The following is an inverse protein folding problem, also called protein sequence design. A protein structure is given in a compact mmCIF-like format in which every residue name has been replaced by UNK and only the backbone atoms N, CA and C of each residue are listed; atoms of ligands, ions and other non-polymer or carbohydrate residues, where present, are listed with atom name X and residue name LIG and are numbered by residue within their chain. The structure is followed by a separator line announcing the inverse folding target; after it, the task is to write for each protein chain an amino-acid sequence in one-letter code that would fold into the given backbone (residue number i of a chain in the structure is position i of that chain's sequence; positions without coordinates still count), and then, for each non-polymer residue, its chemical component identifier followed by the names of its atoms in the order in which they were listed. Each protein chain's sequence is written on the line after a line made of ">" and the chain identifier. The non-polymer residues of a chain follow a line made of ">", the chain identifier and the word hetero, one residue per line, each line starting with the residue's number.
data_IF_725125992946
#
_entry.id   IF_725125992946
#
_cell.length_a   1.000
_cell.length_b   1.000
_cell.length_c   1.000
_cell.angle_alpha   90.00
_cell.angle_beta   90.00
_cell.angle_gamma   90.00
#
_symmetry.space_group_name_H-M   'P 1'
#
loop_
_entity.id
_entity.type
_entity.pdbx_description
1 polymer ?
#
# COMPACT_ATOMS: atom_id res chain seq x y z
N UNK A 1 -51.70 -14.52 37.08
CA UNK A 1 -51.43 -15.17 38.11
C UNK A 1 -50.01 -15.31 38.39
N UNK A 2 -49.55 -14.84 39.43
CA UNK A 2 -48.55 -14.35 40.40
C UNK A 2 -46.81 -14.04 39.47
N UNK A 3 -46.05 -13.27 39.08
CA UNK A 3 -45.78 -12.21 40.33
C UNK A 3 -44.35 -13.22 40.74
N UNK A 4 -42.78 -12.71 40.74
CA UNK A 4 -41.48 -12.32 41.26
C UNK A 4 -40.16 -11.74 40.60
N UNK A 5 -40.66 -10.65 41.63
CA UNK A 5 -39.75 -9.99 41.61
C UNK A 5 -38.26 -10.36 41.95
N UNK A 6 -37.05 -9.94 41.98
CA UNK A 6 -35.89 -10.07 42.82
C UNK A 6 -35.02 -9.40 42.50
N UNK A 7 -35.01 -8.48 43.23
CA UNK A 7 -33.68 -7.14 43.55
C UNK A 7 -32.82 -7.97 43.79
N UNK A 8 -31.46 -7.29 43.08
CA UNK A 8 -30.25 -7.43 44.04
C UNK A 8 -29.63 -6.28 44.17
N UNK A 9 -29.45 -5.68 45.14
CA UNK A 9 -28.91 -4.47 45.63
C UNK A 9 -27.40 -4.31 45.08
N UNK A 10 -27.00 -3.15 45.32
CA UNK A 10 -25.51 -2.55 44.75
C UNK A 10 -24.48 -2.80 46.03
N UNK A 11 -23.40 -2.76 45.66
CA UNK A 11 -22.20 -2.45 46.69
C UNK A 11 -21.29 -1.79 45.61
N UNK A 12 -21.22 -0.35 46.47
CA UNK A 12 -20.31 0.26 46.09
C UNK A 12 -19.07 0.19 47.10
N UNK A 13 -17.73 0.00 46.56
CA UNK A 13 -16.05 -0.36 47.22
C UNK A 13 -15.63 1.07 46.90
N UNK A 14 -15.67 1.77 47.94
CA UNK A 14 -15.28 3.15 47.71
C UNK A 14 -13.10 2.92 47.85
N UNK A 15 -12.26 2.97 47.26
CA UNK A 15 -10.66 2.96 47.47
C UNK A 15 -10.49 4.17 47.51
N UNK A 16 -9.93 4.78 48.71
CA UNK A 16 -8.99 5.77 49.10
C UNK A 16 -7.55 5.32 49.15
N UNK A 17 -7.08 6.25 48.32
CA UNK A 17 -5.79 6.27 47.78
C UNK A 17 -4.97 7.57 48.52
N UNK A 18 -4.29 6.88 49.47
CA UNK A 18 -3.60 8.10 50.41
C UNK A 18 -2.64 8.51 49.38
N UNK A 19 -2.33 9.74 48.96
CA UNK A 19 -1.01 10.62 48.50
C UNK A 19 -0.12 10.60 49.87
N UNK A 20 0.86 10.12 49.52
CA UNK A 20 2.35 10.46 50.24
C UNK A 20 3.37 10.85 49.47
N UNK A 21 3.46 12.71 50.12
CA UNK A 21 4.48 13.58 49.55
C UNK A 21 5.48 13.14 50.33
N UNK A 22 6.45 12.93 49.59
CA UNK A 22 8.02 12.86 49.70
C UNK A 22 8.80 14.07 48.98
N UNK A 23 9.07 15.09 49.47
CA UNK A 23 9.74 16.52 49.37
C UNK A 23 11.46 15.81 49.11
N UNK A 24 12.09 15.81 47.85
CA UNK A 24 13.53 16.10 47.92
C UNK A 24 14.29 17.08 47.65
N UNK A 25 14.89 17.41 48.45
CA UNK A 25 15.52 18.89 48.26
C UNK A 25 16.40 18.72 46.93
N UNK A 26 16.76 19.17 45.95
CA UNK A 26 17.72 19.47 45.09
C UNK A 26 19.12 20.10 45.47
N UNK A 27 19.72 19.40 45.17
CA UNK A 27 21.04 19.77 45.64
C UNK A 27 22.00 20.34 44.24
N UNK A 28 22.26 21.45 44.50
CA UNK A 28 23.34 22.55 43.55
C UNK A 28 24.11 22.04 43.27
N UNK A 29 24.87 21.73 42.17
CA UNK A 29 26.25 20.90 41.62
C UNK A 29 26.87 22.52 41.82
N UNK A 30 27.94 21.97 42.40
CA UNK A 30 29.33 22.52 42.66
C UNK A 30 30.05 22.84 41.17
N UNK A 31 30.75 23.75 40.60
CA UNK A 31 31.31 23.44 39.25
C UNK A 31 32.97 23.82 39.93
N UNK A 32 33.22 23.00 39.28
CA UNK A 32 34.70 22.06 39.41
C UNK A 32 35.51 23.21 38.58
N UNK A 33 36.87 23.44 38.81
CA UNK A 33 37.77 24.82 38.07
C UNK A 33 38.46 23.71 36.80
N UNK A 34 38.04 24.61 35.37
CA UNK A 34 38.45 23.57 34.43
C UNK A 34 39.87 23.88 34.28
N UNK A 35 40.68 22.49 33.89
CA UNK A 35 42.17 22.47 33.56
C UNK A 35 42.31 23.26 32.19
N UNK A 36 43.42 23.60 31.51
CA UNK A 36 44.14 24.20 30.90
C UNK A 36 44.09 22.94 29.45
N UNK A 37 43.79 23.65 28.48
CA UNK A 37 43.93 22.49 27.28
C UNK A 37 45.17 22.15 26.93
N UNK A 38 45.37 21.37 26.32
CA UNK A 38 47.36 21.04 26.32
C UNK A 38 47.29 21.94 24.47
N UNK A 39 48.59 22.32 23.94
CA UNK A 39 49.02 23.41 22.81
C UNK A 39 48.54 21.99 21.67
N UNK A 40 47.86 22.06 20.79
CA UNK A 40 48.19 20.68 19.59
C UNK A 40 49.64 21.03 19.12
N UNK A 41 50.13 19.95 19.09
CA UNK A 41 51.33 19.70 18.18
C UNK A 41 51.12 19.21 17.11
N UNK A 42 51.52 19.58 15.95
CA UNK A 42 51.20 19.86 14.57
C UNK A 42 52.22 18.54 14.13
N UNK A 43 51.79 17.52 13.86
CA UNK A 43 51.96 16.18 12.95
C UNK A 43 52.97 16.69 11.57
N UNK A 44 53.32 16.19 11.08
CA UNK A 44 54.26 16.28 9.61
C UNK A 44 52.64 15.86 8.81
N UNK A 45 52.98 16.77 7.97
CA UNK A 45 51.65 16.47 6.61
C UNK A 45 52.29 15.36 5.88
N UNK A 46 51.88 14.07 6.20
CA UNK A 46 52.31 13.26 4.94
C UNK A 46 51.46 12.87 3.66
N UNK A 47 51.88 13.28 2.81
CA UNK A 47 51.21 13.93 1.36
C UNK A 47 50.54 12.30 0.91
N UNK A 48 49.37 11.77 0.87
CA UNK A 48 49.20 10.61 0.42
C UNK A 48 49.71 10.11 -0.84
N UNK A 49 50.10 9.24 -0.89
CA UNK A 49 50.82 8.66 -2.48
C UNK A 49 49.83 7.65 -3.02
N UNK A 50 48.69 8.81 -3.73
CA UNK A 50 47.48 8.11 -4.86
C UNK A 50 48.02 6.80 -5.42
N UNK A 51 48.23 5.68 -4.76
CA UNK A 51 48.30 4.48 -5.71
C UNK A 51 47.03 4.07 -6.64
N UNK A 52 47.45 3.95 -7.91
CA UNK A 52 45.47 3.94 -8.66
C UNK A 52 45.26 2.68 -8.49
N UNK A 53 43.92 2.91 -7.80
CA UNK A 53 42.71 1.78 -7.38
C UNK A 53 42.49 1.43 -8.83
N UNK A 54 43.42 0.34 -9.30
CA UNK A 54 42.40 -1.07 -10.42
C UNK A 54 40.81 -0.62 -10.12
N UNK A 55 40.29 -0.18 -11.17
CA UNK A 55 39.31 -0.47 -11.59
C UNK A 55 38.53 -1.85 -11.39
N UNK A 56 37.95 -1.88 -10.79
CA UNK A 56 36.65 -3.12 -10.12
C UNK A 56 36.51 -3.51 -11.75
N UNK A 57 36.20 -4.68 -12.31
CA UNK A 57 36.10 -5.26 -13.46
C UNK A 57 34.41 -4.87 -13.93
N UNK A 58 33.95 -4.50 -14.83
CA UNK A 58 32.34 -3.68 -15.00
C UNK A 58 31.90 -5.20 -14.92
N UNK A 59 31.15 -5.22 -13.60
CA UNK A 59 30.30 -6.27 -13.65
C UNK A 59 29.05 -6.71 -15.27
N UNK A 60 29.74 -8.02 -15.57
CA UNK A 60 28.96 -7.95 -16.77
C UNK A 60 27.37 -7.88 -16.71
N UNK A 61 27.02 -6.99 -17.76
CA UNK A 61 25.37 -7.05 -17.55
C UNK A 61 24.82 -8.31 -17.49
N UNK A 62 24.02 -8.83 -16.28
CA UNK A 62 23.64 -9.77 -16.32
C UNK A 62 21.93 -9.88 -17.50
N UNK A 63 22.40 -11.36 -18.51
CA UNK A 63 21.94 -11.44 -19.31
C UNK A 63 20.12 -11.89 -18.60
N UNK A 64 19.47 -10.52 -19.70
CA UNK A 64 17.95 -10.58 -19.54
C UNK A 64 17.31 -11.78 -20.21
N UNK A 65 16.77 -12.14 -19.18
CA UNK A 65 15.75 -13.67 -19.45
C UNK A 65 14.32 -13.36 -19.31
N UNK A 66 14.17 -14.21 -20.76
CA UNK A 66 12.53 -14.46 -20.68
C UNK A 66 12.10 -15.07 -20.13
N UNK A 67 10.81 -15.02 -19.54
CA UNK A 67 10.25 -15.80 -18.52
C UNK A 67 9.51 -16.93 -19.71
N UNK A 68 9.50 -18.12 -19.86
CA UNK A 68 9.00 -18.75 -20.44
C UNK A 68 8.44 -20.05 -19.79
N UNK A 69 8.68 -20.81 -18.04
CA UNK A 69 8.88 -21.54 -17.90
C UNK A 69 7.53 -21.67 -17.20
N UNK A 70 6.78 -22.72 -16.89
CA UNK A 70 5.91 -23.34 -16.58
C UNK A 70 5.72 -23.59 -15.45
N UNK A 71 4.43 -23.25 -14.49
CA UNK A 71 4.08 -24.47 -13.09
C UNK A 71 3.43 -25.11 -13.34
N UNK A 72 4.02 -26.67 -12.85
CA UNK A 72 3.07 -27.98 -12.66
C UNK A 72 2.42 -28.11 -11.18
N UNK A 73 0.92 -27.46 -11.14
CA UNK A 73 0.71 -27.69 -9.82
C UNK A 73 -0.39 -26.25 -9.51
N UNK A 74 -0.54 -26.48 -7.60
CA UNK A 74 -1.56 -24.79 -7.46
C UNK A 74 -0.83 -23.56 -7.07
N UNK A 75 -1.13 -23.04 -7.13
CA UNK A 75 -1.26 -21.94 -6.80
C UNK A 75 -2.28 -20.82 -5.85
N UNK A 76 -2.34 -20.13 -5.18
CA UNK A 76 -3.32 -20.00 -4.22
C UNK A 76 -2.94 -18.19 -3.84
N UNK A 77 -3.88 -17.71 -4.99
CA UNK A 77 -3.72 -15.94 -4.81
C UNK A 77 -4.46 -15.72 -3.33
N UNK A 78 -3.96 -14.49 -2.43
CA UNK A 78 -4.53 -14.45 -1.38
C UNK A 78 -4.61 -12.81 -1.65
N UNK A 79 -5.77 -12.18 -1.83
CA UNK A 79 -6.25 -10.58 -1.66
C UNK A 79 -6.38 -10.23 -0.46
N UNK A 80 -6.49 -8.93 -0.26
CA UNK A 80 -6.65 -9.15 1.05
C UNK A 80 -8.15 -9.48 1.39
N UNK A 81 -9.10 -8.74 0.56
CA UNK A 81 -10.35 -9.51 1.02
C UNK A 81 -10.95 -10.35 -0.24
N UNK A 82 -12.05 -10.75 -0.38
CA UNK A 82 -13.11 -11.45 -1.77
C UNK A 82 -13.63 -10.01 -2.16
N UNK A 83 -14.47 -10.01 -3.30
CA UNK A 83 -15.28 -9.29 -4.02
C UNK A 83 -15.46 -7.36 -3.67
N UNK A 84 -14.17 -7.39 -4.00
CA UNK A 84 -13.32 -6.37 -4.07
C UNK A 84 -13.05 -6.10 -5.59
N UNK A 85 -13.55 -5.54 -6.60
CA UNK A 85 -13.14 -5.32 -8.25
C UNK A 85 -12.38 -5.08 -8.50
N UNK A 86 -11.10 -4.24 -7.68
CA UNK A 86 -9.82 -3.95 -7.63
C UNK A 86 -9.23 -5.76 -7.79
N UNK A 87 -9.05 -6.33 -6.56
CA UNK A 87 -8.48 -7.24 -6.67
C UNK A 87 -9.39 -8.62 -7.58
N UNK A 88 -10.17 -8.20 -7.93
CA UNK A 88 -11.23 -9.24 -8.76
C UNK A 88 -10.55 -8.98 -10.48
N UNK A 89 -10.28 -7.92 -10.88
CA UNK A 89 -9.22 -7.15 -12.04
C UNK A 89 -8.13 -8.02 -11.72
N UNK A 90 -7.28 -8.23 -10.69
CA UNK A 90 -5.77 -8.69 -10.69
C UNK A 90 -5.98 -10.40 -10.87
N UNK A 91 -7.18 -10.57 -10.40
CA UNK A 91 -7.45 -12.35 -10.63
C UNK A 91 -7.51 -12.73 -12.17
N UNK A 92 -8.02 -11.83 -12.73
CA UNK A 92 -8.28 -12.07 -14.15
C UNK A 92 -7.35 -11.90 -15.01
N UNK A 93 -6.18 -11.06 -14.32
CA UNK A 93 -4.74 -11.27 -15.15
C UNK A 93 -3.65 -12.52 -14.45
N UNK A 94 -4.10 -12.77 -13.24
CA UNK A 94 -3.70 -13.64 -13.36
C UNK A 94 -3.73 -15.24 -14.27
N UNK A 95 -5.38 -15.74 -13.93
CA UNK A 95 -5.82 -16.84 -15.01
C UNK A 95 -5.56 -16.75 -16.55
N UNK A 96 -5.17 -15.05 -17.06
CA UNK A 96 -4.82 -15.00 -18.27
C UNK A 96 -3.30 -15.53 -18.53
N UNK A 97 -2.37 -14.95 -17.19
CA UNK A 97 -1.11 -15.54 -16.92
C UNK A 97 -0.81 -16.80 -16.86
N UNK A 98 -1.62 -17.70 -16.32
CA UNK A 98 -2.05 -19.17 -16.24
C UNK A 98 -2.35 -20.09 -17.00
N UNK A 99 -2.91 -19.27 -18.00
CA UNK A 99 -3.24 -20.14 -19.71
C UNK A 99 -1.93 -20.07 -20.16
N UNK A 100 -1.14 -19.10 -19.93
CA UNK A 100 0.42 -18.88 -20.52
C UNK A 100 1.74 -19.69 -19.77
N UNK A 101 1.47 -19.69 -18.58
CA UNK A 101 2.73 -20.05 -17.60
C UNK A 101 2.02 -21.40 -17.06
N UNK A 102 1.07 -21.93 -17.15
CA UNK A 102 0.47 -23.55 -16.87
C UNK A 102 0.22 -22.94 -15.30
N UNK A 103 0.11 -24.03 -14.12
CA UNK A 103 -0.56 -24.24 -13.16
C UNK A 103 -2.43 -23.65 -13.16
N UNK A 104 -2.70 -23.85 -11.70
CA UNK A 104 -3.95 -23.69 -11.48
C UNK A 104 -4.23 -22.48 -10.24
N UNK A 105 -4.26 -21.90 -10.61
CA UNK A 105 -5.02 -20.55 -9.63
C UNK A 105 -6.10 -20.72 -8.80
N UNK A 106 -5.68 -20.22 -7.64
CA UNK A 106 -7.19 -20.19 -7.07
C UNK A 106 -7.02 -19.48 -6.03
N UNK A 107 -8.39 -18.78 -6.23
CA UNK A 107 -8.94 -17.60 -4.77
C UNK A 107 -8.91 -17.98 -3.78
N UNK A 108 -8.36 -17.55 -2.23
CA UNK A 108 -8.53 -17.74 -0.78
C UNK A 108 -8.26 -16.94 -0.15
N UNK A 109 -9.41 -16.16 0.15
CA UNK A 109 -8.73 -14.98 1.32
C UNK A 109 -9.70 -14.50 2.18
N UNK A 110 -10.16 -13.24 3.45
CA UNK A 110 -10.85 -13.21 4.32
C UNK A 110 -12.30 -12.50 3.29
N UNK A 111 -13.33 -13.27 4.27
CA UNK A 111 -14.81 -12.24 3.36
C UNK A 111 -14.88 -10.67 3.49
N UNK A 112 -13.99 -10.34 4.25
CA UNK A 112 -13.51 -8.64 4.92
C UNK A 112 -12.17 -7.99 4.99
N UNK A 113 -11.78 -7.49 4.53
CA UNK A 113 -10.39 -6.22 4.97
C UNK A 113 -10.65 -5.53 6.31
N UNK A 114 -9.53 -5.02 6.92
CA UNK A 114 -9.46 -4.57 7.97
C UNK A 114 -8.57 -5.42 9.58
N UNK A 115 -8.94 -6.34 9.02
CA UNK A 115 -8.17 -7.79 10.07
C UNK A 115 -7.08 -7.62 10.23
N UNK A 116 -5.78 -7.72 10.07
CA UNK A 116 -4.68 -7.85 10.05
C UNK A 116 -4.05 -9.15 10.41
N UNK A 117 -4.57 -9.86 10.80
CA UNK A 117 -4.97 -11.87 10.90
C UNK A 117 -5.06 -12.14 9.76
N UNK A 118 -6.39 -12.13 9.87
CA UNK A 118 -7.21 -13.00 8.48
C UNK A 118 -6.97 -13.16 7.44
N UNK A 119 -5.77 -13.10 6.77
CA UNK A 119 -5.09 -14.01 5.98
C UNK A 119 -3.74 -15.40 6.82
N UNK A 120 -3.89 -15.05 7.45
CA UNK A 120 -3.14 -15.95 8.38
C UNK A 120 -3.36 -17.49 7.94
N UNK A 121 -4.51 -17.81 8.45
CA UNK A 121 -4.88 -19.21 8.06
C UNK A 121 -5.11 -19.70 6.55
N UNK A 122 -5.42 -19.03 5.30
CA UNK A 122 -5.01 -19.08 4.35
C UNK A 122 -3.89 -19.26 3.43
N UNK A 123 -2.77 -18.36 4.23
CA UNK A 123 -1.90 -19.02 3.80
C UNK A 123 -0.86 -20.36 4.34
N UNK A 124 -1.39 -20.74 6.08
CA UNK A 124 -0.98 -22.08 6.07
C UNK A 124 -1.72 -23.19 5.21
N UNK A 125 -2.85 -22.73 5.33
CA UNK A 125 -3.51 -24.14 4.41
C UNK A 125 -3.16 -23.88 2.81
N UNK A 126 -2.56 -22.95 2.05
CA UNK A 126 -1.86 -23.11 0.86
C UNK A 126 -0.33 -23.83 1.21
N UNK A 127 0.44 -23.63 2.10
CA UNK A 127 1.60 -23.94 2.79
C UNK A 127 1.30 -25.65 2.75
N UNK A 128 0.60 -26.13 3.84
CA UNK A 128 0.17 -27.22 4.05
C UNK A 128 -0.27 -28.61 3.10
N UNK A 129 -1.04 -27.52 1.84
CA UNK A 129 -1.14 -28.11 0.64
C UNK A 129 -0.32 -28.60 -0.22
N UNK A 130 1.01 -27.99 0.07
CA UNK A 130 2.24 -27.43 -0.87
C UNK A 130 1.95 -27.59 -2.28
N UNK A 131 1.15 -26.04 -2.21
CA UNK A 131 0.80 -24.83 -3.25
C UNK A 131 2.57 -24.64 -4.24
N UNK A 132 3.03 -24.40 -5.37
CA UNK A 132 4.03 -24.42 -5.64
C UNK A 132 4.24 -23.13 -5.76
N UNK A 133 3.15 -22.03 -5.43
CA UNK A 133 3.35 -20.75 -5.15
C UNK A 133 2.28 -20.24 -4.50
N UNK A 134 2.24 -18.75 -3.31
CA UNK A 134 1.35 -17.96 -3.11
C UNK A 134 1.56 -16.83 -3.53
N UNK A 135 0.34 -16.00 -4.09
CA UNK A 135 0.76 -14.83 -4.68
C UNK A 135 -0.07 -13.98 -3.16
N UNK A 136 0.53 -13.00 -2.65
CA UNK A 136 -0.01 -12.60 -1.30
C UNK A 136 0.04 -10.75 -1.56
N UNK A 137 -1.61 -10.29 -1.07
CA UNK A 137 -1.62 -8.58 -1.23
C UNK A 137 -1.70 -8.80 0.34
N UNK A 138 -1.05 -8.08 1.03
CA UNK A 138 -0.72 -7.94 2.68
C UNK A 138 -2.10 -7.49 3.16
N UNK A 139 -2.75 -7.00 3.99
CA UNK A 139 -3.77 -6.12 4.88
C UNK A 139 -2.75 -5.43 5.94
N UNK A 140 -1.74 -6.44 6.62
CA UNK A 140 -0.89 -5.86 7.31
C UNK A 140 0.33 -6.66 7.10
N UNK A 141 1.75 -5.90 6.74
CA UNK A 141 2.99 -6.20 6.77
C UNK A 141 4.03 -7.40 7.71
N UNK A 142 3.45 -6.67 9.21
CA UNK A 142 4.02 -7.21 9.99
C UNK A 142 2.86 -8.69 10.50
N UNK A 143 1.98 -8.66 10.56
CA UNK A 143 0.85 -9.88 10.80
C UNK A 143 1.14 -11.10 10.13
N UNK A 144 1.37 -11.30 8.85
CA UNK A 144 1.23 -12.73 8.62
C UNK A 144 3.07 -12.67 7.55
N UNK A 145 3.88 -11.76 8.06
CA UNK A 145 5.18 -12.56 7.92
C UNK A 145 5.92 -13.74 8.72
N UNK A 146 5.53 -13.72 9.49
CA UNK A 146 5.38 -15.11 10.13
C UNK A 146 5.27 -16.36 9.53
N UNK A 147 3.91 -16.52 8.96
CA UNK A 147 3.24 -16.85 7.96
C UNK A 147 3.78 -17.32 6.62
N UNK A 148 4.42 -16.43 6.48
CA UNK A 148 5.01 -16.20 4.64
C UNK A 148 6.45 -16.99 4.94
N UNK A 149 7.05 -16.86 6.09
CA UNK A 149 8.41 -17.09 6.00
C UNK A 149 8.71 -18.51 6.63
N UNK A 150 7.25 -19.12 7.01
CA UNK A 150 7.42 -20.27 7.26
C UNK A 150 6.89 -21.32 5.34
N UNK A 151 5.86 -20.45 4.98
CA UNK A 151 5.51 -21.42 3.74
C UNK A 151 7.23 -21.19 2.79
N UNK A 152 8.25 -20.58 2.74
CA UNK A 152 8.63 -19.96 2.06
C UNK A 152 10.47 -21.53 2.64
N UNK A 153 10.21 -21.67 3.92
CA UNK A 153 11.04 -22.85 4.40
C UNK A 153 10.60 -23.74 3.81
N UNK A 154 9.47 -23.90 3.34
CA UNK A 154 8.41 -25.34 2.98
C UNK A 154 8.62 -25.53 1.91
N UNK A 155 9.68 -24.59 0.78
CA UNK A 155 9.73 -24.53 -0.56
C UNK A 155 8.74 -23.88 -1.54
N UNK A 156 7.67 -23.19 -0.68
CA UNK A 156 6.87 -22.89 -1.47
C UNK A 156 7.35 -20.89 -1.62
N UNK A 157 7.00 -21.10 -3.31
CA UNK A 157 7.22 -19.85 -3.68
C UNK A 157 6.52 -18.44 -2.93
N UNK A 158 6.81 -17.43 -2.69
CA UNK A 158 6.19 -16.73 -1.99
C UNK A 158 6.31 -14.92 -3.00
N UNK A 159 4.88 -14.82 -3.46
CA UNK A 159 5.19 -13.57 -4.26
C UNK A 159 4.17 -12.50 -3.85
N UNK A 160 4.85 -11.30 -3.12
CA UNK A 160 3.84 -10.08 -3.04
C UNK A 160 3.67 -9.53 -4.26
N UNK A 161 2.30 -8.84 -4.32
CA UNK A 161 1.56 -8.49 -5.38
C UNK A 161 0.68 -6.76 -4.21
N UNK A 162 0.79 -6.13 -5.25
CA UNK A 162 0.20 -4.90 -4.76
C UNK A 162 0.33 -4.13 -3.04
N UNK A 163 0.26 -5.29 -2.13
CA UNK A 163 0.60 -4.91 -0.94
C UNK A 163 1.77 -5.62 -0.23
N UNK A 164 3.09 -4.97 -0.28
CA UNK A 164 4.26 -6.10 0.75
C UNK A 164 3.91 -6.50 1.48
N UNK A 165 5.20 -7.80 2.31
CA UNK A 165 5.33 -7.87 3.69
C UNK A 165 6.74 -7.71 3.95
N UNK A 166 7.48 -7.79 5.55
CA UNK A 166 8.46 -7.40 5.84
C UNK A 166 9.37 -7.72 4.59
N UNK A 167 10.83 -6.97 4.62
CA UNK A 167 11.66 -7.74 3.67
C UNK A 167 12.32 -9.46 4.89
N UNK A 168 12.67 -9.92 3.64
CA UNK A 168 12.66 -11.91 3.46
C UNK A 168 11.47 -12.66 3.75
N UNK A 169 10.31 -11.85 3.97
CA UNK A 169 9.48 -13.08 4.18
C UNK A 169 8.69 -13.27 2.97
N UNK A 170 9.32 -12.92 2.01
CA UNK A 170 8.86 -13.31 0.51
C UNK A 170 10.10 -13.20 -0.07
N UNK A 171 9.97 -13.81 -1.56
CA UNK A 171 11.28 -14.00 -2.59
C UNK A 171 10.82 -12.79 -3.77
N UNK A 172 9.67 -12.07 -3.94
CA UNK A 172 9.61 -10.34 -4.79
C UNK A 172 8.27 -9.83 -4.28
N UNK A 173 8.42 -9.03 -4.42
CA UNK A 173 7.19 -7.62 -4.48
C UNK A 173 7.27 -7.41 -5.49
N UNK A 174 5.60 -7.35 -6.26
CA UNK A 174 5.53 -6.91 -7.48
C UNK A 174 4.43 -5.94 -6.63
N UNK A 175 5.24 -4.63 -7.19
CA UNK A 175 4.80 -3.23 -7.01
C UNK A 175 4.20 -2.60 -7.99
N UNK A 176 2.84 -2.01 -8.09
CA UNK A 176 1.65 -1.04 -9.33
C UNK A 176 2.43 0.23 -9.99
N UNK A 177 3.36 0.85 -9.10
CA UNK A 177 3.97 2.09 -9.50
C UNK A 177 5.06 2.48 -7.82
N UNK A 178 5.60 3.51 -8.31
CA UNK A 178 6.56 4.09 -7.22
C UNK A 178 6.07 4.77 -6.45
N UNK A 179 6.04 4.37 -4.94
CA UNK A 179 4.90 5.10 -3.89
C UNK A 179 5.41 6.40 -3.43
N UNK A 180 6.70 7.29 -4.34
CA UNK A 180 6.88 8.76 -4.12
C UNK A 180 5.64 9.17 -5.18
N UNK A 181 5.61 8.69 -6.42
CA UNK A 181 4.95 8.95 -7.16
C UNK A 181 3.52 9.02 -6.87
N UNK A 182 3.10 7.68 -6.27
CA UNK A 182 1.80 7.81 -5.89
C UNK A 182 0.81 8.96 -4.95
N UNK A 183 1.87 8.90 -4.31
CA UNK A 183 1.66 10.55 -3.15
C UNK A 183 1.88 11.91 -3.82
N UNK A 184 2.60 11.75 -4.60
CA UNK A 184 2.66 12.91 -5.41
C UNK A 184 1.48 13.07 -5.84
N UNK A 185 1.17 12.25 -6.54
CA UNK A 185 -0.65 12.10 -7.46
C UNK A 185 -1.81 12.63 -6.72
N UNK A 186 -1.65 12.15 -5.45
CA UNK A 186 -2.68 12.29 -4.87
C UNK A 186 -2.50 13.71 -3.85
N UNK A 187 -1.44 14.20 -4.02
CA UNK A 187 -1.21 15.86 -3.41
C UNK A 187 -1.84 16.58 -4.65
N UNK A 188 -1.11 16.02 -5.46
CA UNK A 188 -1.51 16.89 -6.76
C UNK A 188 -2.84 16.83 -7.66
N UNK A 189 -3.66 16.09 -7.40
CA UNK A 189 -4.77 15.94 -7.85
C UNK A 189 -5.69 16.90 -6.80
N UNK A 190 -5.25 16.96 -5.16
CA UNK A 190 -6.36 16.98 -4.58
C UNK A 190 -5.92 18.91 -4.42
N UNK A 191 -4.67 19.06 -4.72
CA UNK A 191 -4.42 20.55 -5.25
C UNK A 191 -5.49 20.98 -7.04
N UNK A 192 -5.09 20.32 -7.76
CA UNK A 192 -5.97 20.57 -8.72
C UNK A 192 -7.36 21.15 -8.83
N UNK A 193 -7.68 20.29 -7.92
CA UNK A 193 -9.24 20.07 -7.34
C UNK A 193 -9.58 21.07 -6.44
N UNK A 194 -8.99 20.97 -5.24
CA UNK A 194 -9.56 22.80 -4.48
C UNK A 194 -9.25 23.92 -5.21
N UNK A 195 -10.08 24.87 -5.02
CA UNK A 195 -10.13 26.36 -5.59
C UNK A 195 -8.56 26.78 -5.21
N UNK A 196 -8.15 27.24 -6.10
CA UNK A 196 -6.61 27.84 -6.36
C UNK A 196 -5.58 27.27 -4.99
N UNK A 197 -5.92 25.71 -5.30
CA UNK A 197 -4.98 24.81 -4.51
C UNK A 197 -5.20 25.24 -2.68
N UNK A 198 -6.32 25.66 -2.72
CA UNK A 198 -6.52 26.35 -0.97
C UNK A 198 -7.86 25.56 -0.44
N UNK A 199 -7.67 25.09 0.49
CA UNK A 199 -8.76 24.85 1.38
C UNK A 199 -8.97 23.68 2.16
N UNK A 200 -9.75 22.88 3.02
CA UNK A 200 -9.69 22.11 3.86
C UNK A 200 -9.50 20.55 3.13
N UNK A 201 -8.75 19.42 3.45
CA UNK A 201 -8.98 18.18 2.54
C UNK A 201 -9.07 17.38 3.74
N UNK A 202 -9.43 15.66 3.37
CA UNK A 202 -9.19 14.97 4.24
C UNK A 202 -9.25 13.39 3.53
N UNK A 203 -8.69 12.63 4.30
CA UNK A 203 -8.59 11.15 3.67
C UNK A 203 -9.08 10.20 4.22
N UNK A 204 -10.00 9.70 3.04
CA UNK A 204 -11.03 8.60 3.41
C UNK A 204 -10.04 7.15 2.94
N UNK A 205 -9.19 6.43 3.79
CA UNK A 205 -8.08 5.49 3.73
C UNK A 205 -9.08 3.50 4.19
N UNK A 206 -8.51 2.78 3.88
CA UNK A 206 -8.63 1.79 4.56
C UNK A 206 -8.79 1.46 5.68
N UNK A 207 -7.30 0.22 5.77
CA UNK A 207 -6.97 -0.23 7.45
C UNK A 207 -6.51 0.74 8.31
N UNK A 208 -6.25 1.25 9.40
CA UNK A 208 -5.26 1.61 9.89
C UNK A 208 -3.52 1.09 9.60
N UNK A 209 -3.51 -0.43 9.57
CA UNK A 209 -2.51 -0.99 9.46
C UNK A 209 -2.24 -1.44 7.89
N UNK A 210 -3.13 -0.74 6.98
CA UNK A 210 -2.70 -1.01 5.48
C UNK A 210 -1.42 -0.50 5.01
N UNK A 211 -0.85 -1.44 4.75
CA UNK A 211 1.00 -0.58 4.36
C UNK A 211 1.09 -0.34 3.40
N UNK A 212 0.99 -0.20 2.17
CA UNK A 212 0.50 0.09 0.73
C UNK A 212 0.24 1.96 1.08
N UNK A 213 -1.21 1.92 1.23
CA UNK A 213 -1.69 3.04 1.48
C UNK A 213 -1.22 3.97 2.80
N UNK A 214 -0.62 3.74 3.60
CA UNK A 214 -0.33 4.40 4.40
C UNK A 214 1.70 4.93 3.98
N UNK A 215 1.81 4.47 3.05
CA UNK A 215 3.22 4.50 2.65
C UNK A 215 2.72 5.74 1.37
N UNK A 216 1.56 5.59 0.87
CA UNK A 216 1.34 6.59 0.05
C UNK A 216 0.93 8.18 0.60
N UNK A 217 -0.17 7.86 1.39
CA UNK A 217 0.07 9.09 2.76
C UNK A 217 0.97 9.62 3.20
N UNK A 218 2.27 8.78 3.59
CA UNK A 218 3.51 9.58 3.95
C UNK A 218 3.69 10.15 2.78
N UNK A 219 3.64 9.70 1.83
CA UNK A 219 4.94 10.39 0.50
C UNK A 219 3.75 11.61 -0.04
N UNK A 220 2.35 11.46 0.27
CA UNK A 220 1.83 12.63 0.22
C UNK A 220 2.20 13.59 0.98
N UNK A 221 1.81 13.72 2.46
CA UNK A 221 2.28 14.22 3.44
C UNK A 221 3.74 14.83 3.18
N UNK A 222 4.86 14.29 2.91
CA UNK A 222 5.84 15.03 2.45
C UNK A 222 6.17 15.55 1.27
N UNK A 223 5.36 15.03 0.17
CA UNK A 223 4.75 15.98 -0.77
C UNK A 223 4.24 17.50 -0.94
N UNK A 224 3.09 17.36 0.45
CA UNK A 224 2.71 18.86 0.81
C UNK A 224 3.37 20.22 1.69
N UNK A 225 4.60 19.23 1.96
CA UNK A 225 5.26 20.28 2.44
C UNK A 225 6.10 21.50 1.28
N UNK A 226 6.06 21.40 0.04
CA UNK A 226 6.50 22.07 -1.10
C UNK A 226 5.20 23.12 -0.64
N UNK A 227 5.77 24.65 -1.17
CA UNK A 227 4.80 25.87 -0.85
C UNK A 227 4.29 26.02 -1.96
N UNK A 228 3.58 25.49 -3.12
CA UNK A 228 3.16 24.92 -4.21
C UNK A 228 1.57 24.66 -3.28
N UNK A 229 1.79 23.48 -2.11
CA UNK A 229 0.65 23.35 -1.72
C UNK A 229 -0.06 23.75 -0.51
N UNK A 230 1.13 24.66 0.31
CA UNK A 230 0.93 25.27 1.55
C UNK A 230 -0.72 26.04 1.90
N UNK A 231 -1.15 26.03 0.42
CA UNK A 231 -3.16 26.26 0.89
C UNK A 231 -3.74 25.08 1.35
N UNK A 232 -3.48 24.32 1.25
CA UNK A 232 -4.16 22.72 1.61
C UNK A 232 -3.70 22.35 3.09
N UNK A 233 -5.08 22.47 3.53
CA UNK A 233 -5.03 21.73 4.84
C UNK A 233 -5.56 20.40 5.29
N UNK A 234 -5.04 19.78 5.62
CA UNK A 234 -5.23 18.15 6.32
C UNK A 234 -6.14 18.21 7.63
N UNK A 235 -7.33 17.94 7.43
CA UNK A 235 -8.02 18.48 8.89
C UNK A 235 -8.31 17.33 9.65
N UNK A 236 -8.80 16.09 8.70
CA UNK A 236 -8.78 14.06 8.88
C UNK A 236 -8.20 12.98 8.19
N UNK A 237 -8.08 12.39 8.64
CA UNK A 237 -7.72 10.57 7.90
C UNK A 237 -8.62 10.03 8.98
N UNK A 238 -9.57 9.32 8.04
CA UNK A 238 -10.18 8.11 8.83
C UNK A 238 -9.81 6.93 7.80
N UNK A 239 -10.73 5.96 8.31
CA UNK A 239 -10.55 4.15 7.90
C UNK A 239 -11.52 3.93 7.71
N UNK A 240 -12.27 2.92 6.42
CA UNK A 240 -13.57 2.32 6.07
C UNK A 240 -13.25 1.12 5.49
N UNK A 241 -12.10 0.44 6.20
CA UNK A 241 -11.74 -0.87 6.27
C UNK A 241 -11.79 -1.80 4.58
N UNK A 242 -11.64 -1.09 3.62
CA UNK A 242 -12.34 -1.60 2.50
C UNK A 242 -13.65 -2.15 2.93
N UNK A 243 -14.55 -1.49 3.38
CA UNK A 243 -16.18 -2.21 3.13
C UNK A 243 -17.10 -0.51 3.06
N UNK A 244 -17.59 -0.90 2.14
CA UNK A 244 -18.35 -0.05 1.61
C UNK A 244 -19.06 0.74 2.29
N UNK A 245 -19.92 0.15 3.09
CA UNK A 245 -20.87 0.63 4.36
C UNK A 245 -20.24 1.35 5.46
N UNK A 246 -19.18 0.60 6.08
CA UNK A 246 -17.96 1.67 6.51
C UNK A 246 -17.36 2.70 5.89
N UNK A 247 -17.22 3.04 4.87
CA UNK A 247 -16.77 4.02 3.70
C UNK A 247 -17.70 4.85 3.94
N UNK A 248 -18.56 4.13 3.53
CA UNK A 248 -19.80 5.23 3.13
C UNK A 248 -20.23 6.59 4.46
N UNK A 249 -20.58 5.40 5.73
CA UNK A 249 -20.04 6.08 7.12
C UNK A 249 -19.44 7.18 7.35
N UNK A 250 -17.88 6.53 7.35
CA UNK A 250 -16.78 7.90 6.90
C UNK A 250 -16.82 8.75 6.21
N UNK A 251 -17.33 8.84 5.10
CA UNK A 251 -17.27 9.71 4.19
C UNK A 251 -18.57 10.79 4.36
N UNK A 252 -19.64 10.10 5.09
CA UNK A 252 -20.71 11.24 5.51
C UNK A 252 -20.23 11.61 6.81
N UNK A 253 -19.61 11.20 7.92
CA UNK A 253 -19.22 11.46 9.64
C UNK A 253 -17.95 12.85 8.93
N UNK A 254 -17.13 12.89 7.76
CA UNK A 254 -15.96 13.96 7.49
C UNK A 254 -17.08 14.99 6.64
N UNK A 255 -18.02 15.06 6.18
CA UNK A 255 -18.71 15.88 5.38
C UNK A 255 -19.39 16.59 6.61
N UNK A 256 -20.01 15.85 7.89
CA UNK A 256 -20.43 16.80 8.80
C UNK A 256 -19.81 17.63 9.72
N UNK A 257 -18.75 16.52 10.06
CA UNK A 257 -17.74 17.22 10.81
C UNK A 257 -16.59 18.71 10.65
N UNK A 258 -16.92 18.93 9.20
CA UNK A 258 -16.11 19.47 8.40
C UNK A 258 -16.78 20.29 7.18
N UNK A 259 -17.50 21.28 7.52
CA UNK A 259 -18.22 21.98 6.81
C UNK A 259 -18.05 22.56 5.86
N UNK A 260 -16.50 23.05 5.72
CA UNK A 260 -15.82 24.35 4.38
C UNK A 260 -14.55 23.04 3.92
N UNK A 261 -14.76 21.77 4.21
CA UNK A 261 -14.02 20.29 3.11
C UNK A 261 -14.02 20.56 1.73
N UNK A 262 -13.15 20.71 0.86
CA UNK A 262 -12.99 20.82 -0.28
C UNK A 262 -12.69 19.66 -0.87
N UNK A 263 -12.31 18.92 -0.72
CA UNK A 263 -11.54 17.40 -1.55
C UNK A 263 -11.75 16.51 0.19
N UNK A 264 -12.29 15.04 -0.32
CA UNK A 264 -11.60 13.79 -0.28
C UNK A 264 -10.85 12.99 -0.75
N UNK A 265 -9.60 12.62 -0.52
CA UNK A 265 -8.66 12.48 -1.03
C UNK A 265 -8.74 10.47 -0.15
N UNK A 266 -8.73 9.91 -1.86
CA UNK A 266 -9.17 8.23 -0.90
C UNK A 266 -7.95 7.44 -1.63
N UNK A 267 -6.99 6.50 -1.18
CA UNK A 267 -6.11 6.17 -1.77
C UNK A 267 -6.82 4.66 -1.60
N UNK A 268 -8.20 4.40 -2.02
CA UNK A 268 -8.60 2.98 -2.08
C UNK A 268 -9.80 3.34 -2.81
N UNK A 269 -9.93 2.01 -3.59
CA UNK A 269 -11.24 1.57 -4.74
C UNK A 269 -12.57 1.69 -3.95
N UNK A 270 -12.37 1.23 -3.10
CA UNK A 270 -13.33 1.45 -2.15
C UNK A 270 -14.45 2.69 -1.37
N UNK A 271 -12.97 3.37 -1.12
CA UNK A 271 -13.21 4.70 -0.34
C UNK A 271 -13.85 5.70 -1.24
N UNK A 272 -12.85 5.44 -2.57
CA UNK A 272 -13.25 6.67 -3.42
C UNK A 272 -14.47 6.58 -4.27
N UNK A 273 -14.81 5.58 -4.15
CA UNK A 273 -16.26 5.21 -5.07
C UNK A 273 -17.25 5.53 -4.03
N UNK A 274 -17.10 4.64 -2.63
CA UNK A 274 -18.19 5.54 -1.42
C UNK A 274 -18.40 6.90 -1.60
N UNK A 275 -17.17 7.43 -1.33
CA UNK A 275 -17.24 8.86 -1.01
C UNK A 275 -17.54 10.00 -2.20
N UNK A 276 -17.87 9.61 -3.69
CA UNK A 276 -18.24 9.82 -4.64
C UNK A 276 -19.29 9.60 -4.73
N UNK A 277 -20.26 8.62 -4.08
CA UNK A 277 -21.72 8.43 -4.17
C UNK A 277 -22.09 9.28 -2.96
N UNK A 278 -21.60 9.32 -1.93
CA UNK A 278 -21.67 10.44 -0.68
C UNK A 278 -22.48 11.69 -1.66
N UNK A 279 -21.22 12.07 -1.83
CA UNK A 279 -21.01 13.53 -2.34
C UNK A 279 -22.26 13.72 -3.43
N UNK A 280 -22.24 12.95 -4.50
CA UNK A 280 -23.86 12.94 -5.31
C UNK A 280 -24.52 12.70 -4.44
N UNK A 281 -25.17 11.59 -3.84
CA UNK A 281 -26.74 12.02 -3.16
C UNK A 281 -26.92 13.29 -2.11
N UNK A 282 -25.96 13.52 -1.73
CA UNK A 282 -26.03 14.83 -0.63
C UNK A 282 -26.20 16.17 -1.60
N UNK A 283 -26.08 15.98 -3.54
CA UNK A 283 -25.77 17.20 -4.17
C UNK A 283 -24.66 18.30 -3.49
N UNK A 284 -23.58 17.82 -3.06
CA UNK A 284 -22.53 18.14 -2.65
C UNK A 284 -21.44 18.74 -4.24
N UNK A 285 -21.85 18.56 -5.47
CA UNK A 285 -20.92 18.50 -6.71
C UNK A 285 -20.60 20.30 -7.05
N UNK A 286 -19.70 20.22 -6.87
CA UNK A 286 -18.49 21.79 -7.22
C UNK A 286 -18.75 22.23 -5.64
N UNK A 287 -19.21 21.67 -4.52
CA UNK A 287 -18.40 22.39 -3.31
C UNK A 287 -17.36 21.16 -2.79
N UNK A 288 -18.15 20.14 -2.89
CA UNK A 288 -17.18 18.87 -2.15
C UNK A 288 -16.79 17.98 -3.19
N UNK A 289 -15.31 17.83 -4.13
CA UNK A 289 -14.82 16.97 -4.55
C UNK A 289 -13.79 15.52 -4.13
N UNK A 290 -14.12 14.36 -4.96
CA UNK A 290 -13.56 13.43 -4.58
C UNK A 290 -12.08 13.25 -5.86
N UNK A 291 -11.05 12.88 -4.84
CA UNK A 291 -9.95 12.43 -6.07
C UNK A 291 -9.33 11.06 -5.31
N UNK A 292 -8.32 10.47 -5.94
CA UNK A 292 -7.58 9.78 -5.47
C UNK A 292 -7.68 7.70 -6.24
N UNK A 293 -7.38 6.67 -5.80
CA UNK A 293 -7.40 5.70 -6.39
C UNK A 293 -8.85 5.25 -6.75
N UNK A 294 -9.19 4.93 -7.82
CA UNK A 294 -10.25 4.34 -8.56
C UNK A 294 -10.70 3.43 -10.10
N UNK A 295 -10.82 2.59 -9.63
CA UNK A 295 -11.46 1.69 -10.80
C UNK A 295 -12.30 2.54 -12.20
N UNK A 296 -11.35 2.30 -13.38
CA UNK A 296 -11.83 3.15 -14.94
C UNK A 296 -13.66 2.94 -14.72
N UNK A 297 -13.93 2.12 -14.35
CA UNK A 297 -15.42 1.39 -14.68
C UNK A 297 -16.32 2.31 -13.56
N UNK A 298 -16.09 2.10 -12.79
CA UNK A 298 -16.79 2.05 -11.53
C UNK A 298 -16.83 3.79 -11.12
N UNK A 299 -15.80 4.77 -11.30
CA UNK A 299 -15.79 5.82 -11.26
C UNK A 299 -15.93 7.01 -12.60
N UNK A 300 -16.04 6.21 -13.51
CA UNK A 300 -16.79 6.56 -14.60
C UNK A 300 -17.90 7.74 -14.70
N UNK A 301 -18.87 7.50 -14.29
CA UNK A 301 -20.18 8.40 -13.74
C UNK A 301 -19.41 9.79 -13.17
N UNK A 302 -18.74 9.40 -12.03
CA UNK A 302 -18.41 10.25 -11.33
C UNK A 302 -17.44 11.37 -11.81
N UNK A 303 -16.70 10.85 -12.41
CA UNK A 303 -15.48 11.47 -13.48
C UNK A 303 -16.52 12.39 -14.42
N UNK A 304 -17.27 11.77 -15.24
CA UNK A 304 -18.53 12.98 -16.39
C UNK A 304 -19.13 13.66 -15.82
N UNK A 305 -19.25 13.73 -14.68
CA UNK A 305 -20.37 14.79 -13.61
C UNK A 305 -19.43 15.44 -12.69
N UNK A 306 -18.51 15.25 -12.70
CA UNK A 306 -17.77 16.51 -11.90
C UNK A 306 -17.61 15.71 -10.12
N UNK A 307 -18.40 14.76 -9.89
CA UNK A 307 -17.80 14.43 -8.62
C UNK A 307 -16.73 14.12 -7.78
N UNK A 308 -15.63 13.79 -9.33
CA UNK A 308 -14.64 13.02 -8.58
C UNK A 308 -13.56 13.16 -10.26
N UNK A 309 -13.32 14.56 -10.64
CA UNK A 309 -13.04 15.68 -11.65
C UNK A 309 -11.90 14.61 -12.14
N UNK A 310 -10.92 13.86 -11.54
CA UNK A 310 -9.83 13.17 -11.56
C UNK A 310 -9.52 12.09 -10.42
N UNK A 311 -9.06 10.61 -10.96
CA UNK A 311 -8.52 9.50 -10.38
C UNK A 311 -7.47 9.22 -11.12
N UNK A 312 -6.25 8.45 -9.83
CA UNK A 312 -5.82 7.59 -10.89
C UNK A 312 -5.40 5.79 -10.12
N UNK A 313 -4.99 5.41 -11.20
CA UNK A 313 -5.12 3.63 -11.06
C UNK A 313 -4.21 3.35 -12.07
N UNK A 314 -3.40 1.94 -11.62
CA UNK A 314 -2.65 1.09 -12.61
C UNK A 314 -3.28 0.10 -12.99
N UNK A 315 -3.05 -0.32 -14.76
CA UNK A 315 -3.47 -1.82 -15.59
C UNK A 315 -3.50 -2.80 -13.91
N UNK A 316 -4.38 -3.13 -13.28
CA UNK A 316 -4.55 -4.48 -12.48
C UNK A 316 -4.37 -5.70 -13.16
N UNK A 317 -4.95 -6.03 -14.22
CA UNK A 317 -4.90 -6.73 -14.87
C UNK A 317 -3.95 -7.18 -15.12
N UNK A 318 -2.77 -6.15 -15.68
CA UNK A 318 -0.89 -6.51 -15.74
C UNK A 318 -0.14 -6.63 -14.65
N UNK A 319 -0.84 -6.29 -13.24
CA UNK A 319 -0.74 -6.15 -11.94
C UNK A 319 -0.44 -8.03 -11.55
N UNK A 320 -1.21 -8.61 -11.74
CA UNK A 320 -1.73 -9.73 -11.72
C UNK A 320 -1.00 -11.03 -12.52
N UNK A 321 -1.71 -10.41 -13.94
CA UNK A 321 -0.21 -11.11 -14.96
C UNK A 321 0.91 -10.84 -14.46
N UNK A 322 1.70 -9.93 -14.22
CA UNK A 322 3.07 -10.29 -13.65
C UNK A 322 3.07 -10.63 -12.72
N UNK A 323 2.75 -10.64 -11.44
CA UNK A 323 2.81 -11.24 -10.42
C UNK A 323 2.50 -13.22 -10.38
N UNK A 324 1.81 -13.44 -11.48
CA UNK A 324 1.75 -15.12 -11.97
C UNK A 324 2.82 -14.92 -12.40
N UNK A 325 3.40 -14.42 -13.66
CA UNK A 325 4.69 -14.71 -14.67
C UNK A 325 5.91 -14.37 -13.58
N UNK A 326 6.25 -13.87 -12.70
CA UNK A 326 6.77 -13.77 -11.69
C UNK A 326 7.25 -14.92 -10.76
N UNK A 327 5.70 -15.28 -10.58
CA UNK A 327 5.91 -17.14 -10.30
C UNK A 327 6.23 -18.27 -10.77
N UNK A 328 5.56 -17.96 -11.61
CA UNK A 328 5.95 -19.27 -12.37
C UNK A 328 7.58 -19.11 -12.94
N UNK A 329 8.66 -18.17 -12.91
CA UNK A 329 10.12 -18.01 -13.33
C UNK A 329 10.41 -18.40 -12.17
N UNK A 330 10.35 -17.60 -11.06
CA UNK A 330 10.79 -18.63 -9.58
C UNK A 330 10.26 -20.25 -9.48
N UNK A 331 9.19 -20.43 -9.97
CA UNK A 331 9.37 -21.57 -9.59
C UNK A 331 9.96 -22.73 -10.80
N UNK A 332 10.08 -22.34 -12.26
CA UNK A 332 11.01 -22.82 -13.03
C UNK A 332 12.76 -22.79 -12.69
N UNK A 333 12.55 -21.90 -12.17
CA UNK A 333 14.36 -21.39 -11.85
C UNK A 333 14.87 -20.77 -13.09
N UNK A 334 13.92 -19.90 -13.83
CA UNK A 334 14.98 -19.24 -14.41
C UNK A 334 14.92 -17.32 -14.28
N UNK A 335 14.24 -17.05 -12.85
CA UNK A 335 14.73 -16.10 -12.21
C UNK A 335 14.92 -16.33 -10.39
N UNK A 336 16.30 -16.19 -10.27
CA UNK A 336 16.44 -16.44 -8.76
C UNK A 336 15.30 -14.85 -7.83
N UNK A 337 14.96 -14.04 -7.75
CA UNK A 337 14.56 -13.22 -7.24
C UNK A 337 15.78 -12.30 -6.42
N UNK A 338 16.71 -11.72 -7.24
CA UNK A 338 18.08 -10.85 -6.64
C UNK A 338 17.97 -9.67 -7.51
N UNK A 339 18.31 -9.19 -6.64
CA UNK A 339 18.37 -7.52 -6.83
C UNK A 339 19.04 -7.36 -8.05
N UNK A 340 19.18 -6.44 -9.06
CA UNK A 340 19.90 -5.94 -10.29
C UNK A 340 19.22 -7.40 -11.69
N UNK A 341 18.82 -8.34 -11.36
CA UNK A 341 18.10 -9.46 -11.98
C UNK A 341 16.96 -9.04 -12.92
N UNK A 342 17.32 -8.96 -13.87
CA UNK A 342 16.78 -8.65 -15.21
C UNK A 342 15.81 -9.77 -16.22
N UNK A 343 14.43 -9.52 -16.57
CA UNK A 343 13.45 -10.35 -17.30
C UNK A 343 12.33 -9.94 -17.81
N UNK A 344 12.15 -10.44 -18.99
CA UNK A 344 11.26 -9.82 -19.91
C UNK A 344 9.85 -11.01 -19.84
N UNK A 345 8.50 -10.10 -19.53
CA UNK A 345 7.22 -10.91 -19.09
C UNK A 345 6.62 -10.71 -21.37
N UNK A 346 6.86 -11.41 -21.93
CA UNK A 346 6.53 -10.79 -23.21
C UNK A 346 4.98 -10.35 -24.22
N UNK A 347 4.36 -10.58 -22.99
CA UNK A 347 2.50 -9.93 -23.35
C UNK A 347 2.67 -8.56 -22.60
N UNK A 348 3.30 -8.09 -21.64
CA UNK A 348 2.98 -6.74 -21.05
C UNK A 348 4.21 -6.12 -21.03
N UNK A 349 4.22 -4.81 -20.50
CA UNK A 349 5.13 -3.56 -20.45
C UNK A 349 6.12 -3.26 -22.14
N UNK A 350 5.35 -3.81 -23.33
CA UNK A 350 6.04 -3.64 -24.63
C UNK A 350 7.02 -5.20 -24.82
N UNK A 351 7.02 -5.73 -23.68
CA UNK A 351 8.43 -6.91 -23.94
C UNK A 351 9.57 -6.25 -23.96
N UNK A 352 9.23 -5.14 -22.97
CA UNK A 352 10.82 -4.34 -22.36
C UNK A 352 10.72 -5.02 -20.67
N UNK A 353 12.50 -5.05 -20.44
CA UNK A 353 12.52 -6.10 -19.44
C UNK A 353 11.96 -5.23 -18.41
N UNK A 354 11.78 -5.84 -16.92
CA UNK A 354 11.78 -5.55 -15.48
C UNK A 354 13.12 -5.55 -14.75
N UNK A 355 13.19 -5.18 -14.05
CA UNK A 355 14.58 -4.83 -13.20
C UNK A 355 13.90 -5.09 -11.62
N UNK A 356 14.69 -6.03 -11.08
CA UNK A 356 14.26 -6.37 -9.41
C UNK A 356 15.42 -5.74 -9.13
N UNK A 357 14.56 -4.66 -8.11
CA UNK A 357 14.69 -3.58 -7.49
C UNK A 357 15.48 -3.68 -6.23
N UNK A 358 15.59 -2.87 -5.17
CA UNK A 358 15.88 -2.86 -3.56
C UNK A 358 14.63 -3.27 -3.23
N UNK A 359 15.02 -4.21 -2.22
CA UNK A 359 13.93 -5.21 -1.43
C UNK A 359 13.17 -5.87 -2.08
N UNK A 360 14.01 -6.57 -3.01
CA UNK A 360 13.00 -7.47 -4.07
C UNK A 360 11.80 -6.95 -4.77
N UNK A 361 11.63 -5.81 -5.40
CA UNK A 361 11.09 -5.18 -5.46
C UNK A 361 10.66 -5.00 -6.95
N UNK A 362 9.66 -5.34 -8.09
CA UNK A 362 9.50 -4.72 -9.44
C UNK A 362 8.40 -3.89 -9.27
N UNK A 363 8.55 -2.40 -9.99
CA UNK A 363 7.76 -1.59 -10.44
C UNK A 363 7.38 -1.98 -12.16
N UNK A 364 5.50 -2.61 -11.69
CA UNK A 364 4.34 -2.17 -12.93
C UNK A 364 5.19 -1.36 -14.05
N UNK A 365 4.86 -0.16 -13.57
CA UNK A 365 4.97 0.79 -14.48
C UNK A 365 4.21 2.57 -13.81
N UNK A 366 4.07 3.29 -14.78
CA UNK A 366 3.74 4.61 -13.92
C UNK A 366 1.73 4.51 -13.91
N UNK A 367 1.18 5.18 -12.80
CA UNK A 367 -0.05 5.49 -12.75
C UNK A 367 -0.60 6.03 -13.99
N UNK A 368 -1.73 5.72 -14.17
CA UNK A 368 -2.91 6.20 -15.49
C UNK A 368 -3.67 7.25 -14.63
N UNK A 369 -3.56 8.18 -15.13
CA UNK A 369 -4.81 9.41 -14.67
C UNK A 369 -5.61 9.03 -15.57
N UNK A 370 -7.09 9.20 -15.00
CA UNK A 370 -7.97 8.91 -15.22
C UNK A 370 -9.48 10.53 -15.03
N UNK A 371 -9.65 11.14 -16.07
CA UNK A 371 -10.37 12.20 -16.20
C UNK A 371 -11.47 12.53 -17.37
N UNK A 372 -12.30 13.26 -17.37
CA UNK A 372 -13.59 13.37 -18.34
C UNK A 372 -12.82 13.27 -19.83
N UNK A 373 -11.41 13.81 -20.32
CA UNK A 373 -11.28 13.45 -21.64
C UNK A 373 -11.05 12.01 -21.98
N UNK A 374 -10.70 11.16 -20.83
CA UNK A 374 -10.16 9.92 -21.29
C UNK A 374 -10.66 8.75 -20.72
N UNK A 375 -11.77 8.98 -19.78
CA UNK A 375 -12.42 8.12 -18.78
C UNK A 375 -13.22 7.13 -19.94
N UNK A 376 -13.68 7.30 -20.99
CA UNK A 376 -14.77 6.99 -21.64
C UNK A 376 -13.85 5.41 -22.60
N UNK A 377 -12.70 5.45 -22.69
CA UNK A 377 -11.81 4.77 -23.53
C UNK A 377 -11.71 3.83 -22.61
N UNK A 378 -10.67 4.42 -21.25
CA UNK A 378 -10.20 3.58 -20.20
C UNK A 378 -11.37 2.66 -19.33
N UNK A 379 -12.77 3.48 -19.45
CA UNK A 379 -13.82 2.05 -18.90
C UNK A 379 -14.30 1.42 -19.79
N UNK A 380 -13.67 1.56 -21.25
CA UNK A 380 -14.07 0.58 -22.41
C UNK A 380 -12.80 -1.31 -22.00
N UNK A 381 -11.19 -0.22 -22.23
CA UNK A 381 -10.42 -1.24 -22.43
C UNK A 381 -10.29 -1.58 -20.97
N UNK A 382 -10.40 -0.88 -19.96
CA UNK A 382 -10.39 -1.81 -18.22
C UNK A 382 -11.39 -1.88 -17.82
N UNK A 383 -12.53 -2.98 -18.08
CA UNK A 383 -13.53 -2.90 -17.37
C UNK A 383 -14.25 -3.52 -16.52
N UNK A 384 -13.22 -2.92 -15.32
CA UNK A 384 -13.46 -3.38 -13.43
C UNK A 384 -13.25 -1.83 -13.17
#
# INVERSE_FOLDING_TARGET
>A
MFNRLSRFAAGIALVAVVASACSSTAATPTVAPATPAPTPVVAPVVTPVVTPVASAPASAAAAVVTIKGGITGSVVVIPKNLGNAYFDAGYVGIQKAATAFGGTPSQAAPAKGGDPTAQIPFIQTATTQKAKAILVSAEDATAIAPALTAAKAQGVKVVMWDSNSKPGAYDIFVNQADTAGIGKGLAQMACDTAPSCTGEIAILSAGQTATNQNAWIAAMAETMKDTKFAGLKLVATVYGNDVAADSTAQAQSLIAAHPNLKVIVSPTSVGVLAAAQVVQSKKLIGKVAVVGLGTPKAMQAYILDGTAPEVELWNTIDLGYLAYAVAAGLVSGEIKGTVGEQFIVPTINGGKPYTIGADNTIILGDPLIFNKDNIAQFAKDLPF
#
